data_IF_084044171489
#
_entry.id   IF_084044171489
#
_cell.length_a   1.000
_cell.length_b   1.000
_cell.length_c   1.000
_cell.angle_alpha   90.00
_cell.angle_beta   90.00
_cell.angle_gamma   90.00
#
_symmetry.space_group_name_H-M   'P 1'
#
loop_
_entity.id
_entity.type
_entity.pdbx_description
1 polymer ?
#
# COMPACT_ATOMS: atom_id res chain seq x y z
N UNK A 1 -6.15 -11.06 22.43
CA UNK A 1 -5.63 -11.26 23.22
C UNK A 1 -4.33 -10.55 23.85
N UNK A 2 -3.78 -9.19 22.64
CA UNK A 2 -2.93 -7.97 23.09
C UNK A 2 -3.88 -6.86 23.39
N UNK A 3 -4.99 -6.43 23.52
CA UNK A 3 -5.37 -5.24 24.36
C UNK A 3 -5.32 -5.42 24.99
N UNK A 4 -4.78 -4.10 26.05
CA UNK A 4 -4.59 -3.89 27.70
C UNK A 4 -5.76 -2.96 27.92
N UNK A 5 -5.61 -2.63 29.28
CA UNK A 5 -6.79 -1.79 29.96
C UNK A 5 -6.33 -0.24 29.32
N UNK A 6 -5.08 0.30 29.32
CA UNK A 6 -4.53 1.34 28.96
C UNK A 6 -4.63 1.73 27.10
N UNK A 7 -5.13 0.59 26.68
CA UNK A 7 -5.50 0.45 24.80
C UNK A 7 -6.78 1.29 24.40
N UNK A 8 -6.14 2.00 23.45
CA UNK A 8 -7.19 3.23 23.12
C UNK A 8 -7.82 2.93 21.39
N UNK A 9 -6.65 2.91 20.90
CA UNK A 9 -6.91 2.66 19.29
C UNK A 9 -6.47 1.42 18.68
N UNK A 10 -6.79 0.75 17.65
CA UNK A 10 -6.14 -0.45 16.89
C UNK A 10 -6.02 0.49 15.84
N UNK A 11 -4.68 0.64 15.01
CA UNK A 11 -3.97 1.34 13.88
C UNK A 11 -3.70 0.33 12.98
N UNK A 12 -4.43 -0.10 11.59
CA UNK A 12 -4.15 -0.38 10.58
C UNK A 12 -3.84 0.47 8.99
N UNK A 13 -3.12 -0.66 8.31
CA UNK A 13 -2.98 -0.14 7.03
C UNK A 13 -3.96 -1.03 5.95
N UNK A 14 -5.09 -0.81 5.51
CA UNK A 14 -5.85 -1.57 4.40
C UNK A 14 -6.45 -0.92 2.66
N UNK A 15 -5.88 -1.45 1.97
CA UNK A 15 -4.62 -2.64 1.59
C UNK A 15 -3.37 -2.53 2.07
N UNK A 16 -2.75 -3.75 2.91
CA UNK A 16 -1.39 -3.43 3.55
C UNK A 16 0.35 -2.83 2.65
N UNK A 17 0.43 -2.75 2.78
CA UNK A 17 1.79 -2.25 2.26
C UNK A 17 2.90 -2.48 3.44
N UNK A 18 3.50 -3.90 3.20
CA UNK A 18 3.92 -4.48 1.90
C UNK A 18 3.58 -5.39 0.74
N UNK A 19 2.35 -5.96 2.09
CA UNK A 19 1.33 -7.06 1.39
C UNK A 19 0.76 -7.23 0.42
N UNK A 20 -0.11 -6.15 0.19
CA UNK A 20 -1.04 -6.15 -0.28
C UNK A 20 -2.74 -6.85 -0.12
N UNK A 21 -2.73 -7.18 1.78
CA UNK A 21 -3.66 -8.07 1.70
C UNK A 21 -4.93 -6.58 2.40
N UNK A 22 -6.23 -7.08 2.71
CA UNK A 22 -7.11 -6.25 3.29
C UNK A 22 -7.70 -7.68 4.12
N UNK A 23 -8.89 -6.47 5.10
CA UNK A 23 -10.27 -7.16 5.25
C UNK A 23 -11.54 -7.80 4.50
N UNK A 24 -11.62 -8.96 4.64
CA UNK A 24 -13.08 -9.06 3.98
C UNK A 24 -14.22 -8.21 4.36
N UNK A 25 -15.59 -8.27 4.14
CA UNK A 25 -16.77 -7.50 5.06
C UNK A 25 -16.95 -8.25 6.14
N UNK A 26 -16.85 -9.47 6.37
CA UNK A 26 -17.43 -10.21 7.71
C UNK A 26 -16.07 -10.12 8.89
N UNK A 27 -14.32 -10.23 8.00
CA UNK A 27 -13.27 -9.75 8.98
C UNK A 27 -13.31 -8.30 9.72
N UNK A 28 -13.82 -7.32 8.99
CA UNK A 28 -14.00 -5.77 8.86
C UNK A 28 -15.09 -5.79 10.30
N UNK A 29 -16.52 -6.40 10.01
CA UNK A 29 -17.55 -7.00 11.21
C UNK A 29 -16.90 -7.43 12.81
N UNK A 30 -16.15 -8.39 12.56
CA UNK A 30 -15.37 -8.88 13.35
C UNK A 30 -14.86 -7.89 13.98
N UNK A 31 -13.89 -7.03 13.45
CA UNK A 31 -12.77 -6.34 13.90
C UNK A 31 -13.38 -4.82 14.69
N UNK A 32 -15.00 -4.92 14.06
CA UNK A 32 -15.55 -4.31 14.50
C UNK A 32 -16.39 -3.90 16.38
N UNK A 33 -16.69 -5.67 15.62
CA UNK A 33 -17.70 -6.11 17.43
C UNK A 33 -15.89 -6.42 18.62
N UNK A 34 -15.02 -6.45 18.29
CA UNK A 34 -13.75 -6.49 19.14
C UNK A 34 -13.77 -4.68 19.49
N UNK A 35 -13.73 -3.98 18.90
CA UNK A 35 -13.84 -2.61 19.30
C UNK A 35 -14.63 -2.03 19.83
N UNK A 36 -15.85 -2.39 19.77
CA UNK A 36 -17.24 -2.19 20.50
C UNK A 36 -16.86 -2.18 21.64
N UNK A 37 -16.61 -3.79 22.08
CA UNK A 37 -16.06 -4.43 23.43
C UNK A 37 -15.53 -3.68 24.12
N UNK A 38 -13.93 -3.22 23.47
CA UNK A 38 -13.69 -2.56 24.03
C UNK A 38 -13.33 -1.21 24.11
N UNK A 39 -14.50 -0.98 23.85
CA UNK A 39 -14.81 0.92 23.45
C UNK A 39 -13.47 1.48 22.97
N UNK A 40 -12.58 0.73 21.37
CA UNK A 40 -11.82 1.61 20.33
C UNK A 40 -11.94 2.52 19.55
N UNK A 41 -11.28 3.14 19.41
CA UNK A 41 -11.38 3.33 18.05
C UNK A 41 -10.46 2.71 17.33
N UNK A 42 -11.04 2.80 15.52
CA UNK A 42 -9.70 2.49 14.37
C UNK A 42 -9.18 3.10 13.83
N UNK A 43 -8.33 3.29 13.42
CA UNK A 43 -7.51 4.13 12.21
C UNK A 43 -7.05 3.35 11.50
N UNK A 44 -7.48 3.43 10.18
CA UNK A 44 -7.27 2.74 8.86
C UNK A 44 -6.78 3.86 8.31
N UNK A 45 -5.21 3.65 7.34
CA UNK A 45 -4.83 4.14 6.49
C UNK A 45 -5.37 3.95 5.38
N UNK A 46 -6.49 4.12 4.69
CA UNK A 46 -7.23 3.93 2.75
C UNK A 46 -5.96 4.18 1.80
N UNK A 47 -5.00 4.71 1.97
CA UNK A 47 -4.75 5.49 0.83
C UNK A 47 -4.57 4.57 -0.46
N UNK A 48 -4.42 2.92 -0.46
CA UNK A 48 -4.94 2.38 -1.42
C UNK A 48 -6.02 1.62 -1.86
N UNK A 49 -7.10 2.39 -1.04
CA UNK A 49 -8.19 2.01 -1.58
C UNK A 49 -9.38 2.56 -2.42
N UNK A 50 -10.48 1.85 -3.18
CA UNK A 50 -10.40 2.80 -4.14
C UNK A 50 -10.33 2.02 -5.58
N UNK A 51 -9.46 1.29 -5.82
CA UNK A 51 -8.99 0.25 -6.74
C UNK A 51 -10.21 -0.96 -7.13
N UNK A 52 -10.12 -1.52 -6.12
CA UNK A 52 -11.58 -2.84 -5.64
C UNK A 52 -12.17 -2.73 -4.73
N UNK A 53 -11.97 -2.25 -3.50
CA UNK A 53 -12.58 -2.03 -2.20
C UNK A 53 -13.60 -0.61 -2.06
N UNK A 54 -14.83 -1.12 -1.57
CA UNK A 54 -15.97 -0.17 -1.75
C UNK A 54 -16.05 0.35 -0.22
N UNK A 55 -15.91 -0.40 0.15
CA UNK A 55 -16.29 -0.13 2.21
C UNK A 55 -15.22 0.26 2.85
N UNK A 56 -15.50 1.68 3.56
CA UNK A 56 -14.80 2.28 4.36
C UNK A 56 -15.05 2.54 5.52
N UNK A 57 -13.72 1.50 6.72
CA UNK A 57 -13.75 1.89 8.31
C UNK A 57 -15.18 3.12 9.20
N UNK A 58 -14.50 4.25 8.62
CA UNK A 58 -15.69 5.50 8.25
C UNK A 58 -17.04 5.07 8.57
N UNK A 59 -17.38 4.37 7.20
CA UNK A 59 -18.92 4.39 7.30
C UNK A 59 -19.52 2.93 8.10
N UNK A 60 -18.71 1.99 8.64
CA UNK A 60 -18.92 1.31 8.71
C UNK A 60 -19.27 0.94 10.62
N UNK A 61 -18.06 1.64 10.87
CA UNK A 61 -17.87 2.25 12.42
C UNK A 61 -17.92 3.43 12.77
N UNK A 62 -18.68 3.84 13.89
CA UNK A 62 -19.16 5.20 14.68
C UNK A 62 -17.75 5.65 15.05
N UNK A 63 -16.41 4.68 15.95
CA UNK A 63 -15.13 5.09 16.42
C UNK A 63 -14.04 4.93 15.34
N UNK A 64 -14.99 4.95 13.63
CA UNK A 64 -13.73 4.95 12.51
C UNK A 64 -12.98 6.10 12.25
N UNK A 65 -11.67 5.89 11.86
CA UNK A 65 -10.95 6.57 11.36
C UNK A 65 -9.99 6.41 10.26
N UNK A 66 -10.08 7.43 9.13
CA UNK A 66 -9.78 6.81 8.00
C UNK A 66 -8.52 8.32 7.85
N UNK A 67 -7.59 7.43 6.90
CA UNK A 67 -7.12 8.78 6.56
C UNK A 67 -6.65 8.10 5.12
N UNK A 68 -6.64 9.17 4.03
CA UNK A 68 -6.26 8.73 2.77
C UNK A 68 -5.88 9.98 1.73
N UNK A 69 -6.12 9.64 0.02
CA UNK A 69 -5.29 10.99 -0.13
C UNK A 69 -5.09 10.86 -1.69
N UNK A 70 -4.42 11.78 -2.62
CA UNK A 70 -4.76 11.68 -3.99
C UNK A 70 -3.39 11.05 -4.10
N UNK A 71 -2.41 10.22 -3.68
CA UNK A 71 -1.20 10.43 -4.05
C UNK A 71 -0.67 8.93 -4.34
N UNK A 72 -2.02 8.08 -4.43
CA UNK A 72 -1.77 6.16 -4.80
C UNK A 72 -2.57 6.10 -5.96
N UNK A 73 -3.62 5.79 -5.11
CA UNK A 73 -4.72 5.21 -6.22
C UNK A 73 -4.97 6.05 -7.46
N UNK A 74 -5.26 7.71 -6.76
CA UNK A 74 -5.57 8.64 -8.24
C UNK A 74 -4.01 8.90 -8.81
N UNK A 75 -2.78 8.67 -8.85
CA UNK A 75 -1.70 8.90 -9.15
C UNK A 75 -1.52 10.37 -9.47
N UNK A 76 -1.94 11.31 -8.28
CA UNK A 76 -1.53 12.88 -8.02
C UNK A 76 -0.22 12.93 -6.94
N UNK A 77 0.28 12.49 -6.63
CA UNK A 77 1.55 12.40 -5.63
C UNK A 77 2.03 14.26 -5.29
N UNK A 78 2.51 14.60 -6.17
CA UNK A 78 3.08 16.01 -6.54
C UNK A 78 1.81 16.96 -5.77
N UNK A 79 0.63 16.83 -6.00
CA UNK A 79 -0.21 17.68 -5.12
C UNK A 79 -0.55 17.55 -3.72
N UNK A 80 0.25 16.65 -2.94
CA UNK A 80 1.00 16.66 -1.83
C UNK A 80 -1.03 16.86 -1.01
N UNK A 81 -2.12 16.36 -1.40
CA UNK A 81 -3.46 16.02 -0.81
C UNK A 81 -3.78 15.18 -0.42
N UNK A 82 -4.38 14.88 0.97
CA UNK A 82 -5.05 13.59 1.75
C UNK A 82 -5.78 13.91 2.44
N UNK A 83 -6.74 13.84 3.53
CA UNK A 83 -8.07 14.24 4.40
C UNK A 83 -7.70 12.88 5.35
N UNK A 84 -8.19 13.00 6.16
CA UNK A 84 -9.28 12.52 7.48
C UNK A 84 -10.81 12.24 7.22
N UNK A 85 -10.69 11.30 7.39
CA UNK A 85 -12.65 10.73 7.55
C UNK A 85 -13.16 10.23 8.81
N UNK A 86 -14.28 10.87 9.74
CA UNK A 86 -14.77 10.00 10.93
C UNK A 86 -15.86 10.62 11.08
N UNK A 87 -16.74 9.95 11.42
CA UNK A 87 -18.27 10.12 12.01
C UNK A 87 -18.14 11.46 13.61
N UNK A 88 -17.08 11.23 14.09
CA UNK A 88 -16.98 11.79 15.89
C UNK A 88 -16.80 13.22 15.35
N UNK A 89 -17.92 14.02 15.58
CA UNK A 89 -17.43 15.39 15.21
C UNK A 89 -16.67 16.14 16.16
N UNK A 90 -16.97 16.01 17.25
CA UNK A 90 -15.71 16.59 18.15
C UNK A 90 -14.38 16.05 18.24
N UNK A 91 -13.93 15.19 17.68
CA UNK A 91 -12.79 14.34 16.86
C UNK A 91 -11.72 15.52 15.87
N UNK A 92 -13.06 15.43 15.21
CA UNK A 92 -12.98 16.51 13.09
C UNK A 92 -12.80 18.38 14.49
N UNK A 93 -13.31 18.29 15.09
CA UNK A 93 -13.03 19.99 15.84
C UNK A 93 -11.84 19.55 16.19
N UNK A 94 -11.52 19.02 17.24
CA UNK A 94 -10.10 19.04 17.61
C UNK A 94 -8.93 19.09 17.02
N UNK A 95 -9.47 17.83 15.41
CA UNK A 95 -8.29 18.24 14.84
C UNK A 95 -8.10 19.57 13.74
N UNK A 96 -9.23 20.17 13.68
CA UNK A 96 -9.37 21.01 12.72
C UNK A 96 -8.49 22.45 13.66
N UNK A 97 -8.79 22.18 14.99
CA UNK A 97 -8.31 23.13 15.88
C UNK A 97 -6.68 23.15 15.57
N UNK A 98 -6.35 21.87 15.71
CA UNK A 98 -4.77 21.54 15.81
C UNK A 98 -4.33 21.89 14.00
N UNK A 99 -4.88 21.68 13.35
CA UNK A 99 -4.34 21.77 11.83
C UNK A 99 -3.37 22.98 11.18
N UNK A 100 -4.20 24.19 11.93
CA UNK A 100 -3.59 25.58 11.90
C UNK A 100 -2.34 25.66 11.98
N UNK A 101 -2.04 24.90 13.23
CA UNK A 101 -0.43 24.94 13.43
C UNK A 101 0.17 24.10 12.67
N UNK A 102 -0.08 23.46 12.09
CA UNK A 102 0.33 22.63 11.06
C UNK A 102 0.45 23.00 9.59
N UNK A 103 -0.65 22.89 9.14
CA UNK A 103 -0.69 23.00 8.03
C UNK A 103 -1.89 23.90 7.60
N UNK A 104 -2.05 25.35 7.49
CA UNK A 104 -3.34 26.38 7.39
C UNK A 104 -4.19 25.79 6.08
N UNK A 105 -3.26 25.50 4.69
CA UNK A 105 -4.29 25.15 3.56
C UNK A 105 -3.15 24.43 2.58
N UNK A 106 -3.60 23.61 1.88
CA UNK A 106 -2.37 22.88 0.12
C UNK A 106 -2.46 24.01 0.06
N UNK A 107 -3.41 25.23 -0.53
CA UNK A 107 -3.09 26.11 -1.62
C UNK A 107 -3.87 26.00 -2.88
N UNK A 108 -4.22 27.37 -2.91
CA UNK A 108 -5.56 27.11 -4.14
C UNK A 108 -5.57 26.42 -5.47
N UNK A 109 -4.22 26.46 -5.86
CA UNK A 109 -4.25 25.55 -6.95
C UNK A 109 -3.78 24.29 -6.94
N UNK A 110 -3.51 23.47 -6.04
CA UNK A 110 -3.29 22.54 -5.55
C UNK A 110 -4.42 21.96 -5.12
N UNK A 111 -5.54 22.34 -4.24
CA UNK A 111 -7.18 22.11 -3.97
C UNK A 111 -8.19 22.39 -5.84
N UNK A 112 -7.47 23.26 -6.40
CA UNK A 112 -8.26 23.37 -7.40
C UNK A 112 -8.22 22.20 -8.62
N UNK A 113 -6.71 21.81 -8.66
CA UNK A 113 -5.94 20.61 -9.70
C UNK A 113 -6.24 18.97 -8.49
N UNK A 114 -6.61 19.20 -7.14
CA UNK A 114 -7.59 18.20 -6.19
C UNK A 114 -8.70 17.59 -6.76
N UNK A 115 -9.64 18.70 -6.86
CA UNK A 115 -11.10 18.72 -7.81
C UNK A 115 -11.08 18.54 -8.57
N UNK A 116 -10.11 18.28 -9.78
CA UNK A 116 -10.24 17.84 -11.14
C UNK A 116 -9.84 16.57 -11.14
N UNK A 117 -8.69 16.03 -10.47
CA UNK A 117 -8.15 14.84 -10.24
C UNK A 117 -9.93 13.94 -9.20
N UNK A 118 -10.38 14.54 -8.80
CA UNK A 118 -11.76 13.56 -8.11
C UNK A 118 -12.83 13.33 -9.05
N UNK A 119 -12.88 14.60 -10.06
CA UNK A 119 -14.15 14.81 -11.29
C UNK A 119 -13.27 13.22 -12.19
N UNK A 120 -12.11 13.44 -12.25
CA UNK A 120 -11.76 12.72 -13.29
C UNK A 120 -11.41 10.93 -12.52
N UNK A 121 -11.63 10.59 -11.31
CA UNK A 121 -11.47 9.63 -10.80
C UNK A 121 -11.66 8.21 -11.40
N UNK A 122 -12.72 8.53 -11.95
CA UNK A 122 -13.29 7.04 -12.04
C UNK A 122 -12.41 6.47 -13.98
N UNK A 123 -11.68 7.79 -14.45
CA UNK A 123 -11.17 7.09 -15.59
C UNK A 123 -9.61 6.92 -15.66
N UNK A 124 -9.15 7.68 -14.09
CA UNK A 124 -7.89 7.67 -13.87
C UNK A 124 -7.81 5.49 -12.89
N UNK A 125 -8.52 5.64 -12.10
CA UNK A 125 -8.89 4.34 -11.38
C UNK A 125 -8.69 3.38 -12.82
N UNK A 126 -9.81 3.70 -13.31
CA UNK A 126 -9.75 1.82 -14.80
C UNK A 126 -8.54 1.79 -15.26
N UNK A 127 -7.87 2.87 -15.64
CA UNK A 127 -6.39 3.03 -16.10
C UNK A 127 -5.27 2.29 -15.24
N UNK A 128 -5.70 3.06 -14.22
CA UNK A 128 -4.64 2.03 -12.92
C UNK A 128 -4.88 0.69 -12.31
N UNK A 129 -6.33 0.43 -12.86
CA UNK A 129 -6.62 -1.35 -12.90
C UNK A 129 -5.97 -2.07 -13.72
N UNK A 130 -5.92 -1.44 -15.01
CA UNK A 130 -5.73 -2.15 -16.09
C UNK A 130 -4.36 -2.47 -15.93
N UNK A 131 -3.32 -1.15 -15.98
CA UNK A 131 -1.86 -1.34 -15.33
C UNK A 131 -1.51 -2.65 -14.23
N UNK A 132 -2.49 -2.26 -13.52
CA UNK A 132 -2.21 -3.50 -12.48
C UNK A 132 -2.28 -4.70 -12.84
N UNK A 133 -3.09 -5.15 -13.22
CA UNK A 133 -3.72 -6.14 -13.72
C UNK A 133 -2.63 -6.98 -15.03
N UNK A 134 -2.29 -6.36 -15.66
CA UNK A 134 -1.18 -6.55 -16.99
C UNK A 134 0.25 -7.07 -16.02
N UNK A 135 0.67 -5.85 -14.91
CA UNK A 135 1.59 -6.00 -13.94
C UNK A 135 1.77 -7.56 -13.25
N UNK A 136 0.81 -7.42 -12.83
CA UNK A 136 0.28 -9.06 -11.85
C UNK A 136 0.38 -9.90 -12.93
N UNK A 137 -0.25 -9.56 -14.05
CA UNK A 137 -0.16 -11.23 -15.20
C UNK A 137 1.10 -11.32 -15.29
N UNK A 138 1.98 -10.32 -15.60
CA UNK A 138 3.50 -10.26 -15.80
C UNK A 138 4.10 -11.23 -14.67
N UNK A 139 3.36 -10.66 -13.79
CA UNK A 139 4.77 -11.31 -12.11
C UNK A 139 4.02 -12.74 -12.29
N UNK A 140 2.79 -12.97 -12.16
CA UNK A 140 2.77 -14.21 -12.23
C UNK A 140 3.44 -15.43 -13.00
N UNK A 141 3.42 -15.04 -14.55
CA UNK A 141 4.35 -15.59 -15.55
C UNK A 141 5.68 -15.23 -15.16
N UNK A 142 6.38 -14.47 -14.59
CA UNK A 142 7.69 -14.56 -14.00
C UNK A 142 7.85 -15.11 -12.87
N UNK A 143 6.97 -15.69 -12.36
CA UNK A 143 7.66 -16.48 -10.71
C UNK A 143 7.23 -17.58 -11.46
N UNK A 144 6.82 -18.35 -12.66
CA UNK A 144 7.40 -19.94 -12.86
C UNK A 144 8.30 -20.52 -13.39
N UNK A 145 8.98 -19.37 -13.80
CA UNK A 145 10.36 -19.54 -14.62
C UNK A 145 11.82 -19.58 -13.48
N UNK A 146 10.81 -18.70 -11.94
CA UNK A 146 12.07 -18.61 -10.93
C UNK A 146 11.30 -19.33 -9.83
N UNK A 147 12.06 -20.46 -9.50
CA UNK A 147 11.67 -21.42 -8.87
C UNK A 147 12.22 -20.87 -6.62
N UNK A 148 13.15 -19.95 -7.05
CA UNK A 148 13.84 -19.74 -5.74
C UNK A 148 12.26 -17.99 -5.31
N UNK A 149 11.47 -17.71 -6.05
CA UNK A 149 10.83 -17.27 -5.45
C UNK A 149 9.60 -17.22 -5.21
N UNK A 150 8.86 -16.61 -4.57
CA UNK A 150 7.38 -17.49 -4.58
C UNK A 150 6.83 -15.74 -4.00
N UNK A 151 5.00 -15.56 -4.04
CA UNK A 151 4.69 -14.63 -3.54
C UNK A 151 3.25 -14.95 -3.47
N UNK A 152 2.43 -14.43 -2.77
CA UNK A 152 0.64 -14.34 -3.17
C UNK A 152 0.75 -13.38 -3.39
N UNK A 153 -0.03 -13.27 -4.70
CA UNK A 153 -0.33 -11.88 -5.50
C UNK A 153 -1.42 -10.94 -4.83
N UNK A 154 -1.39 -10.08 -4.30
CA UNK A 154 -2.96 -9.61 -3.78
C UNK A 154 -4.20 -9.30 -4.90
N UNK A 155 -5.26 -9.41 -4.19
CA UNK A 155 -6.05 -9.32 -4.83
C UNK A 155 -6.30 -7.38 -5.06
N UNK A 156 -5.80 -6.74 -3.97
CA UNK A 156 -6.15 -5.43 -3.79
C UNK A 156 -4.63 -4.76 -3.36
N UNK A 157 -4.46 -3.30 -3.52
CA UNK A 157 -3.12 -3.12 -3.45
C UNK A 157 -2.13 -2.81 -4.73
N UNK A 158 -1.03 -1.94 -4.42
CA UNK A 158 -0.21 -1.40 -5.53
C UNK A 158 1.14 -2.05 -5.57
N UNK A 159 1.31 -2.40 -4.40
CA UNK A 159 2.43 -3.69 -4.06
C UNK A 159 2.35 -5.13 -4.14
N UNK A 160 3.39 -5.83 -3.78
CA UNK A 160 3.30 -7.08 -3.36
C UNK A 160 4.87 -7.31 -2.61
N UNK A 161 4.57 -8.58 -2.09
CA UNK A 161 5.69 -8.99 -1.33
C UNK A 161 6.38 -10.45 -1.51
N UNK A 162 7.67 -10.43 -2.08
CA UNK A 162 8.29 -11.54 -2.93
C UNK A 162 8.66 -12.01 -1.83
N UNK A 163 8.87 -13.03 -1.68
CA UNK A 163 9.79 -14.18 -1.11
C UNK A 163 10.57 -14.61 -1.59
N UNK A 164 12.00 -14.78 -1.22
CA UNK A 164 13.09 -15.51 -2.14
C UNK A 164 13.66 -16.31 -1.01
N UNK A 165 14.99 -17.28 -1.52
CA UNK A 165 15.07 -18.23 -0.86
C UNK A 165 16.77 -18.42 -0.67
N UNK A 166 17.21 -17.67 -1.23
CA UNK A 166 18.81 -17.33 -1.67
C UNK A 166 19.45 -17.14 0.30
N UNK A 167 20.73 -17.24 0.39
CA UNK A 167 21.20 -17.27 1.97
C UNK A 167 21.85 -15.91 1.80
N UNK A 168 21.33 -14.85 1.42
CA UNK A 168 21.49 -13.33 1.04
C UNK A 168 20.71 -12.89 2.04
N UNK A 169 20.81 -11.43 3.18
CA UNK A 169 19.89 -10.81 3.75
C UNK A 169 19.14 -10.03 3.14
N UNK A 170 18.06 -9.25 3.27
CA UNK A 170 17.36 -8.15 2.14
C UNK A 170 17.97 -7.51 2.25
N UNK A 171 18.96 -6.72 2.60
CA UNK A 171 19.19 -5.59 2.45
C UNK A 171 20.60 -5.24 1.39
N UNK A 172 21.79 -6.47 1.43
CA UNK A 172 22.79 -6.67 0.73
C UNK A 172 22.30 -7.21 -0.67
N UNK A 173 21.60 -8.14 -0.48
CA UNK A 173 20.06 -8.67 -2.26
C UNK A 173 20.30 -7.44 -3.02
N UNK A 174 19.43 -6.10 -2.02
CA UNK A 174 18.56 -4.96 -2.72
C UNK A 174 20.02 -4.17 -3.28
N UNK A 175 21.12 -3.37 -2.14
CA UNK A 175 22.01 -2.96 -2.40
C UNK A 175 22.72 -3.26 -4.27
N UNK A 176 23.28 -4.90 -4.00
CA UNK A 176 23.95 -5.30 -5.24
C UNK A 176 23.12 -5.48 -6.13
N UNK A 177 22.04 -5.48 -6.36
CA UNK A 177 21.01 -5.79 -7.28
C UNK A 177 21.09 -4.39 -8.10
N UNK A 178 21.31 -3.39 -6.93
CA UNK A 178 20.74 -1.86 -7.72
C UNK A 178 22.27 -1.71 -8.09
N UNK A 179 23.53 -1.69 -7.52
CA UNK A 179 24.60 -1.60 -7.55
C UNK A 179 25.08 -2.01 -9.34
N UNK A 180 24.72 -2.85 -9.44
CA UNK A 180 25.14 -4.13 -10.53
C UNK A 180 23.94 -3.76 -11.70
N UNK A 181 23.17 -3.15 -11.69
CA UNK A 181 21.81 -3.20 -13.00
C UNK A 181 20.85 -2.12 -12.66
N UNK A 182 20.65 -1.00 -11.99
CA UNK A 182 19.78 -0.47 -11.40
C UNK A 182 18.72 -0.71 -11.13
N UNK A 183 18.38 -1.85 -11.14
CA UNK A 183 17.07 -2.32 -10.50
C UNK A 183 16.54 -2.00 -8.65
N UNK A 184 15.81 -1.37 -8.17
CA UNK A 184 15.58 -1.55 -7.29
C UNK A 184 14.12 -1.56 -6.51
N UNK A 185 14.58 -3.01 -5.58
CA UNK A 185 13.53 -3.32 -4.84
C UNK A 185 13.62 -2.89 -3.21
N UNK A 186 12.84 -2.85 -2.50
CA UNK A 186 12.47 -2.08 -1.05
C UNK A 186 12.84 -3.59 -0.41
N UNK A 187 14.08 -3.68 0.46
CA UNK A 187 14.61 -4.80 1.15
C UNK A 187 13.23 -5.09 2.48
N UNK A 188 12.99 -6.40 2.63
CA UNK A 188 12.34 -6.78 3.55
C UNK A 188 12.60 -6.64 4.95
N UNK A 189 13.81 -6.23 5.36
CA UNK A 189 14.22 -5.78 6.86
C UNK A 189 13.79 -4.62 7.00
N UNK A 190 13.18 -3.74 6.27
CA UNK A 190 12.83 -2.31 6.02
C UNK A 190 10.98 -2.68 6.73
N UNK A 191 10.70 -3.66 6.76
CA UNK A 191 9.10 -4.43 7.21
C UNK A 191 9.75 -5.61 8.48
N UNK A 192 10.73 -5.49 9.15
CA UNK A 192 11.25 -6.63 10.37
C UNK A 192 10.90 -7.99 9.42
N UNK A 193 10.99 -8.48 8.02
CA UNK A 193 11.14 -9.53 7.84
C UNK A 193 12.04 -9.86 6.58
N UNK A 194 12.84 -10.50 7.35
CA UNK A 194 14.20 -11.47 6.15
C UNK A 194 13.79 -12.19 5.30
N UNK A 195 13.94 -12.15 3.75
CA UNK A 195 14.04 -12.91 2.88
C UNK A 195 12.91 -12.26 2.05
N UNK A 196 12.75 -11.09 2.02
CA UNK A 196 11.77 -10.57 1.16
C UNK A 196 11.93 -9.34 0.27
N UNK A 197 11.47 -9.05 -0.75
CA UNK A 197 11.96 -7.50 -1.61
C UNK A 197 9.70 -7.59 -1.72
N UNK A 198 9.78 -6.20 -1.64
CA UNK A 198 8.43 -5.54 -1.65
C UNK A 198 8.84 -5.06 -3.16
N UNK A 199 7.67 -5.66 -4.13
CA UNK A 199 7.61 -5.72 -5.66
C UNK A 199 6.51 -4.28 -6.01
N UNK A 200 6.67 -2.98 -6.50
CA UNK A 200 5.49 -2.09 -7.26
C UNK A 200 4.71 -2.66 -7.98
N UNK A 201 4.04 -3.12 -8.30
CA UNK A 201 2.76 -3.40 -9.35
C UNK A 201 2.45 -2.07 -9.98
N UNK A 202 2.67 -0.93 -9.87
CA UNK A 202 1.83 0.17 -10.34
C UNK A 202 2.47 1.01 -11.44
N UNK A 203 3.66 0.38 -11.11
CA UNK A 203 4.37 0.87 -12.47
C UNK A 203 4.03 1.23 -14.14
N UNK A 204 4.57 1.69 -14.89
CA UNK A 204 4.35 1.76 -16.57
C UNK A 204 4.31 -0.03 -16.70
N UNK A 205 3.88 -0.74 -17.72
CA UNK A 205 4.12 -2.31 -17.74
C UNK A 205 5.45 -2.78 -18.27
N UNK A 206 5.97 -1.84 -19.09
CA UNK A 206 7.06 -1.87 -20.16
C UNK A 206 7.83 -2.01 -19.09
N UNK A 207 7.95 -1.04 -18.18
CA UNK A 207 9.31 -0.77 -17.31
C UNK A 207 9.64 -1.70 -16.21
N UNK A 208 8.12 -2.38 -15.92
CA UNK A 208 7.79 -3.62 -15.14
C UNK A 208 8.48 -4.72 -15.90
N UNK A 209 8.47 -5.12 -16.99
CA UNK A 209 8.87 -6.25 -17.76
C UNK A 209 10.19 -5.70 -17.94
N UNK A 210 10.84 -4.97 -18.32
CA UNK A 210 12.15 -5.27 -18.78
C UNK A 210 13.22 -5.04 -17.50
N UNK A 211 12.80 -4.20 -15.99
CA UNK A 211 13.13 -4.31 -15.34
C UNK A 211 13.38 -5.77 -14.35
N UNK A 212 12.19 -6.70 -14.72
CA UNK A 212 12.03 -8.04 -14.37
C UNK A 212 13.16 -9.11 -15.30
N UNK A 213 13.04 -8.46 -16.51
CA UNK A 213 14.42 -9.22 -17.10
C UNK A 213 15.72 -9.02 -17.06
N UNK A 214 15.99 -7.72 -16.57
CA UNK A 214 17.60 -7.66 -15.82
C UNK A 214 17.49 -7.98 -14.83
N UNK A 215 16.30 -8.09 -14.22
CA UNK A 215 16.42 -9.09 -12.41
C UNK A 215 16.72 -10.36 -12.87
N UNK A 216 16.09 -11.00 -13.67
CA UNK A 216 16.33 -12.10 -14.35
C UNK A 216 17.39 -12.94 -14.88
N UNK A 217 18.22 -11.62 -15.72
CA UNK A 217 19.69 -12.05 -16.40
C UNK A 217 20.82 -12.06 -15.33
N UNK A 218 20.59 -10.94 -13.81
CA UNK A 218 21.25 -10.38 -12.62
C UNK A 218 21.37 -12.11 -12.07
N UNK A 219 20.31 -13.19 -11.84
CA UNK A 219 19.93 -13.71 -11.10
C UNK A 219 20.31 -14.96 -11.59
N UNK A 220 20.95 -15.34 -12.87
CA UNK A 220 21.68 -16.28 -13.92
C UNK A 220 22.66 -16.30 -13.46
N UNK A 221 23.26 -15.05 -13.29
CA UNK A 221 24.81 -15.06 -12.56
C UNK A 221 25.09 -15.69 -11.26
N UNK A 222 24.04 -15.06 -10.43
CA UNK A 222 24.43 -15.11 -8.34
C UNK A 222 24.03 -16.85 -8.80
N UNK A 223 23.28 -17.47 -9.94
CA UNK A 223 23.45 -19.06 -9.33
C UNK A 223 24.42 -19.29 -10.27
N UNK A 224 25.35 -19.22 -10.93
CA UNK A 224 26.34 -19.45 -11.42
C UNK A 224 27.64 -19.55 -10.91
N UNK A 225 27.92 -18.21 -9.81
CA UNK A 225 28.48 -18.31 -8.68
C UNK A 225 28.68 -18.83 -7.67
N UNK A 226 28.09 -19.74 -7.21
CA UNK A 226 27.02 -21.02 -6.34
C UNK A 226 28.10 -22.64 -6.65
#
# INVERSE_FOLDING_TARGET
>A
KNIKENTKMICLNLPNNPTGTTLNHEEMQQLIQICKKHDLYVLVDEIYRGLYQEESMSDLYEKGIVTSGLSKVLSTPGLRIGWIKTKDKELIRLINERRDYSIISSGPINDYLGALTLKYSKEILTRNREILEENKNYLKKWLKGHPHFSCVIPEYGTVCFLKYDYQIDSNTFCETLQEETGVFFVPGCCFDVENHLRFGLANAPQLVKEGLEVFSNWLKKLDTSR
#
